data_IF_095241285930
#
_entry.id   IF_095241285930
#
_cell.length_a   1.000
_cell.length_b   1.000
_cell.length_c   1.000
_cell.angle_alpha   90.00
_cell.angle_beta   90.00
_cell.angle_gamma   90.00
#
_symmetry.space_group_name_H-M   'P 1'
#
loop_
_entity.id
_entity.type
_entity.pdbx_description
1 polymer ?
#
# COMPACT_ATOMS: atom_id res chain seq x y z
N UNK A 1 35.44 12.56 -17.03
CA UNK A 1 35.96 12.35 -15.65
C UNK A 1 34.38 11.85 -15.26
N UNK A 2 34.24 10.61 -14.26
CA UNK A 2 33.74 9.26 -14.09
C UNK A 2 32.40 10.20 -13.44
N UNK A 3 31.43 9.38 -13.93
CA UNK A 3 29.78 9.55 -13.17
C UNK A 3 30.10 8.51 -11.54
N UNK A 4 29.91 9.23 -10.63
CA UNK A 4 29.75 9.01 -9.57
C UNK A 4 28.26 9.14 -9.34
N UNK A 5 27.52 7.67 -9.22
CA UNK A 5 26.16 7.70 -8.18
C UNK A 5 25.90 8.03 -7.61
N UNK A 6 24.50 9.20 -7.28
CA UNK A 6 23.78 9.40 -6.22
C UNK A 6 22.90 8.39 -5.77
N UNK A 7 23.41 6.84 -5.40
CA UNK A 7 22.15 6.47 -4.84
C UNK A 7 21.94 6.72 -3.03
N UNK A 8 21.22 7.66 -3.06
CA UNK A 8 20.94 7.99 -1.60
C UNK A 8 19.39 9.31 -1.44
N UNK A 9 18.51 8.36 -2.09
CA UNK A 9 16.99 9.48 -2.04
C UNK A 9 15.53 8.47 -2.26
N UNK A 10 15.54 7.48 -1.72
CA UNK A 10 14.93 6.39 -2.32
C UNK A 10 14.00 5.70 -1.24
N UNK A 11 14.33 6.01 0.19
CA UNK A 11 13.65 5.22 1.43
C UNK A 11 13.14 6.24 2.19
N UNK A 12 12.82 7.16 1.19
CA UNK A 12 11.41 8.55 1.89
C UNK A 12 10.32 8.51 1.65
N UNK A 13 9.66 7.66 1.11
CA UNK A 13 8.25 7.76 0.37
C UNK A 13 7.39 6.27 1.70
N UNK A 14 6.62 7.37 2.31
CA UNK A 14 5.84 6.42 3.09
C UNK A 14 5.01 5.58 1.93
N UNK A 15 5.62 4.07 1.58
CA UNK A 15 4.69 3.09 1.37
C UNK A 15 3.27 3.28 1.97
N UNK A 16 2.67 3.54 1.68
CA UNK A 16 1.31 4.11 2.03
C UNK A 16 0.76 1.85 2.07
N UNK A 17 1.10 2.29 3.89
CA UNK A 17 0.70 0.55 4.41
C UNK A 17 -0.60 -0.03 3.71
N UNK A 18 -0.40 -0.71 2.58
CA UNK A 18 -1.35 -1.35 1.98
C UNK A 18 -2.06 -1.95 3.07
N UNK A 19 -1.85 -2.26 3.79
CA UNK A 19 -2.31 -2.80 5.44
C UNK A 19 -3.25 -2.03 5.89
N UNK A 20 -2.69 -0.48 5.63
CA UNK A 20 -3.88 0.38 6.40
C UNK A 20 -4.98 0.88 5.74
N UNK A 21 -5.11 0.69 4.20
CA UNK A 21 -6.20 0.60 3.24
C UNK A 21 -6.94 -0.13 3.23
N UNK A 22 -6.26 -1.37 3.75
CA UNK A 22 -7.43 -2.75 3.72
C UNK A 22 -7.59 -3.22 4.93
N UNK A 23 -7.40 -2.33 6.07
CA UNK A 23 -7.95 -2.71 7.63
C UNK A 23 -9.32 -2.26 7.59
N UNK A 24 -10.36 -1.24 6.15
CA UNK A 24 -11.13 -0.67 6.59
C UNK A 24 -12.62 -1.86 6.06
N UNK A 25 -12.29 -2.75 5.71
CA UNK A 25 -13.11 -3.42 4.46
C UNK A 25 -13.49 -4.76 5.08
N UNK A 26 -14.59 -4.67 6.08
CA UNK A 26 -15.02 -5.43 6.39
C UNK A 26 -16.80 -5.85 5.79
N UNK A 27 -16.92 -6.84 4.61
CA UNK A 27 -17.78 -7.07 3.96
C UNK A 27 -18.52 -8.17 4.36
N UNK A 28 -19.11 -8.62 4.97
CA UNK A 28 -19.73 -10.09 5.16
C UNK A 28 -20.65 -10.14 4.38
N UNK A 29 -20.14 -11.05 3.05
CA UNK A 29 -21.19 -11.22 2.10
C UNK A 29 -20.98 -12.58 1.66
N UNK A 30 -21.39 -13.39 2.87
CA UNK A 30 -21.54 -15.04 2.56
C UNK A 30 -22.88 -15.10 1.68
N UNK A 31 -22.87 -15.62 0.27
CA UNK A 31 -24.05 -15.74 -0.53
C UNK A 31 -23.48 -17.43 -0.97
N UNK A 32 -24.13 -18.48 -0.16
CA UNK A 32 -23.46 -19.67 -0.94
C UNK A 32 -24.32 -20.00 -1.95
N UNK A 33 -23.87 -20.03 -3.51
CA UNK A 33 -25.14 -20.34 -4.13
C UNK A 33 -24.74 -21.98 -4.29
N UNK A 34 -25.64 -22.75 -3.77
CA UNK A 34 -25.26 -24.09 -4.02
C UNK A 34 -26.23 -24.11 -5.27
N UNK A 35 -25.82 -24.43 -6.46
CA UNK A 35 -26.48 -25.28 -7.80
C UNK A 35 -26.57 -26.38 -7.26
N UNK A 36 -28.08 -26.57 -6.58
CA UNK A 36 -28.52 -27.54 -7.14
C UNK A 36 -29.44 -28.24 -8.45
N UNK A 37 -28.68 -28.87 -8.96
CA UNK A 37 -28.70 -29.30 -10.58
C UNK A 37 -29.47 -30.76 -10.05
N UNK A 38 -31.08 -30.80 -10.40
CA UNK A 38 -32.40 -31.25 -10.36
C UNK A 38 -31.46 -32.15 -12.01
N UNK A 39 -31.10 -33.32 -11.69
CA UNK A 39 -30.64 -34.25 -13.27
C UNK A 39 -32.21 -35.27 -13.78
N UNK A 40 -32.69 -34.12 -14.97
CA UNK A 40 -33.63 -34.64 -15.74
C UNK A 40 -32.82 -35.48 -16.54
N UNK A 41 -33.20 -36.78 -16.41
CA UNK A 41 -32.54 -37.85 -17.61
C UNK A 41 -32.20 -37.24 -19.37
N UNK A 42 -30.95 -37.27 -19.35
CA UNK A 42 -30.90 -37.14 -21.04
C UNK A 42 -30.21 -36.32 -21.84
N UNK A 43 -29.61 -34.89 -21.26
CA UNK A 43 -28.92 -33.88 -21.83
C UNK A 43 -27.97 -33.56 -21.53
N UNK A 44 -26.80 -33.88 -21.97
CA UNK A 44 -24.68 -33.11 -21.74
C UNK A 44 -25.09 -32.34 -20.32
N UNK A 45 -24.20 -32.36 -19.39
CA UNK A 45 -24.10 -30.92 -18.49
C UNK A 45 -24.11 -29.42 -19.31
N UNK A 46 -25.16 -28.49 -19.77
CA UNK A 46 -24.85 -27.47 -20.71
C UNK A 46 -24.04 -26.68 -18.82
N UNK A 47 -22.82 -26.69 -19.72
CA UNK A 47 -21.93 -25.77 -18.81
C UNK A 47 -22.79 -24.12 -18.89
N UNK A 48 -22.65 -23.81 -17.67
CA UNK A 48 -23.24 -22.41 -17.46
C UNK A 48 -22.45 -21.37 -18.44
N UNK A 49 -22.69 -20.55 -18.77
CA UNK A 49 -21.94 -19.50 -19.81
C UNK A 49 -21.19 -18.76 -19.37
N UNK A 50 -21.45 -18.06 -18.02
CA UNK A 50 -20.72 -17.95 -16.57
C UNK A 50 -19.62 -19.12 -15.89
N UNK A 51 -19.33 -20.08 -16.34
CA UNK A 51 -18.57 -20.95 -15.27
C UNK A 51 -17.42 -20.63 -15.09
N UNK A 52 -16.60 -19.83 -16.00
CA UNK A 52 -15.39 -19.24 -15.70
C UNK A 52 -15.13 -18.56 -14.77
N UNK A 53 -16.19 -17.51 -14.77
CA UNK A 53 -16.40 -16.63 -13.47
C UNK A 53 -16.58 -17.08 -12.00
N UNK A 54 -17.92 -17.70 -12.07
CA UNK A 54 -17.66 -19.04 -10.44
C UNK A 54 -16.66 -19.67 -9.94
N UNK A 55 -15.64 -20.18 -11.21
CA UNK A 55 -14.62 -20.82 -10.63
C UNK A 55 -13.67 -19.11 -10.15
N UNK A 56 -13.50 -18.36 -11.08
CA UNK A 56 -12.45 -17.42 -10.33
C UNK A 56 -12.35 -16.71 -9.34
N UNK A 57 -13.91 -16.65 -8.68
CA UNK A 57 -14.40 -16.24 -7.80
C UNK A 57 -14.15 -16.72 -6.60
N UNK A 58 -14.26 -18.50 -6.81
CA UNK A 58 -13.90 -19.19 -5.53
C UNK A 58 -12.83 -19.30 -5.56
N UNK A 59 -11.72 -19.48 -6.53
CA UNK A 59 -10.33 -19.27 -6.08
C UNK A 59 -9.35 -17.66 -5.96
N UNK A 60 -10.27 -16.70 -6.19
CA UNK A 60 -10.32 -15.02 -5.21
C UNK A 60 -10.73 -15.36 -4.06
N UNK A 61 -11.98 -15.73 -3.33
CA UNK A 61 -12.00 -16.17 -2.10
C UNK A 61 -11.07 -16.96 -1.23
N UNK A 62 -10.32 -18.10 -1.88
CA UNK A 62 -9.32 -19.35 -1.26
C UNK A 62 -8.18 -18.08 -1.02
N UNK A 63 -7.94 -17.16 -2.39
CA UNK A 63 -6.26 -16.51 -2.33
C UNK A 63 -6.99 -15.08 -1.26
N UNK A 64 -7.97 -14.68 -1.13
CA UNK A 64 -8.42 -13.31 -0.21
C UNK A 64 -7.94 -14.47 1.38
N UNK A 65 -8.86 -15.73 1.54
CA UNK A 65 -8.58 -16.15 2.91
C UNK A 65 -7.11 -16.52 2.99
N UNK A 66 -6.62 -16.79 2.14
CA UNK A 66 -5.05 -17.12 2.87
C UNK A 66 -4.45 -15.40 2.70
N UNK A 67 -4.27 -14.68 2.56
CA UNK A 67 -4.06 -13.00 2.46
C UNK A 67 -4.78 -12.76 4.05
N UNK A 68 -5.48 -13.17 4.46
CA UNK A 68 -6.61 -12.94 6.06
C UNK A 68 -5.32 -13.55 7.05
N UNK A 69 -5.40 -15.08 6.83
CA UNK A 69 -4.33 -15.92 7.39
C UNK A 69 -2.91 -15.03 7.81
N UNK A 70 -2.46 -15.06 6.34
CA UNK A 70 -0.74 -14.31 6.61
C UNK A 70 -0.96 -12.94 7.58
N UNK A 71 -1.93 -12.07 7.54
CA UNK A 71 -2.28 -10.82 8.16
C UNK A 71 -2.05 -10.99 9.64
N UNK A 72 -2.66 -12.25 9.69
CA UNK A 72 -3.22 -12.41 10.98
C UNK A 72 -1.90 -12.45 11.96
N UNK A 73 -1.16 -13.65 11.16
CA UNK A 73 0.16 -13.93 11.55
C UNK A 73 1.21 -13.45 11.65
N UNK A 74 0.87 -12.26 10.62
CA UNK A 74 1.96 -10.78 10.81
C UNK A 74 1.69 -10.13 12.17
N UNK A 75 0.83 -9.71 12.00
CA UNK A 75 -0.19 -8.75 13.21
C UNK A 75 0.76 -9.30 14.45
N UNK A 76 0.69 -10.34 14.93
CA UNK A 76 0.49 -11.56 16.13
C UNK A 76 2.37 -11.18 16.10
N UNK A 77 2.66 -11.35 15.15
CA UNK A 77 4.38 -11.51 14.76
C UNK A 77 4.97 -10.25 15.43
N UNK A 78 4.51 -8.79 15.06
CA UNK A 78 4.21 -7.89 14.93
C UNK A 78 4.65 -7.49 16.51
N UNK A 79 3.60 -7.69 17.03
CA UNK A 79 2.81 -7.50 18.20
C UNK A 79 4.02 -8.03 19.92
N UNK A 80 4.13 -9.15 18.93
CA UNK A 80 5.53 -9.77 20.13
C UNK A 80 6.55 -9.43 19.75
N UNK A 81 6.97 -9.23 18.40
CA UNK A 81 8.31 -8.06 18.30
C UNK A 81 8.40 -6.89 19.22
N UNK A 82 7.32 -6.46 19.08
CA UNK A 82 7.03 -4.68 19.80
C UNK A 82 7.59 -4.71 21.04
N UNK A 83 6.67 -5.98 21.66
CA UNK A 83 6.50 -6.16 23.07
C UNK A 83 7.83 -6.68 23.82
N UNK A 84 8.78 -7.54 23.26
CA UNK A 84 10.12 -7.65 23.52
C UNK A 84 11.11 -6.66 22.90
N UNK A 85 11.12 -5.70 22.09
CA UNK A 85 12.26 -4.47 21.77
C UNK A 85 11.96 -3.62 22.92
N UNK A 86 10.35 -3.49 23.57
CA UNK A 86 10.21 -2.76 24.31
C UNK A 86 9.63 -1.25 24.17
N UNK A 87 9.55 -0.50 24.69
CA UNK A 87 9.08 1.07 24.44
C UNK A 87 9.76 1.66 23.12
N UNK A 88 8.97 2.13 22.19
CA UNK A 88 9.59 2.94 20.88
C UNK A 88 10.45 4.05 21.36
N UNK A 89 11.75 4.88 20.62
CA UNK A 89 12.13 5.85 20.90
C UNK A 89 11.58 7.01 20.08
N UNK A 90 11.78 8.06 20.35
CA UNK A 90 10.94 9.23 19.81
C UNK A 90 11.08 9.16 17.72
N UNK A 91 10.23 9.05 17.35
CA UNK A 91 10.49 9.12 16.15
C UNK A 91 11.07 10.42 14.92
N UNK A 92 12.07 9.92 14.17
CA UNK A 92 12.54 11.22 13.56
C UNK A 92 11.81 11.99 12.93
N UNK A 93 10.40 11.79 12.46
CA UNK A 93 9.55 13.03 12.01
C UNK A 93 8.86 13.51 13.19
N UNK A 94 8.47 12.72 14.08
CA UNK A 94 7.75 13.70 15.42
C UNK A 94 9.26 14.69 16.56
N UNK A 95 10.26 14.46 16.08
CA UNK A 95 11.39 15.11 16.51
C UNK A 95 10.93 16.17 15.64
N UNK A 96 11.29 16.07 14.42
CA UNK A 96 10.99 17.50 13.51
C UNK A 96 10.05 18.35 14.17
N UNK A 97 8.93 17.72 14.37
CA UNK A 97 7.97 18.62 14.87
C UNK A 97 8.27 19.22 16.05
N UNK A 98 9.28 18.57 17.18
CA UNK A 98 9.18 19.12 18.27
C UNK A 98 10.66 20.04 17.91
N UNK A 99 11.84 19.70 16.90
CA UNK A 99 13.05 20.64 17.00
C UNK A 99 12.85 22.04 17.58
N UNK A 100 14.12 22.22 17.92
CA UNK A 100 14.22 23.34 18.85
C UNK A 100 13.99 24.54 17.93
N UNK A 101 13.09 25.70 17.82
CA UNK A 101 13.55 26.41 17.01
C UNK A 101 14.22 27.10 17.43
N UNK A 102 15.21 27.94 16.25
CA UNK A 102 16.28 28.42 16.42
C UNK A 102 15.63 30.08 16.98
N UNK A 103 16.73 30.31 18.18
CA UNK A 103 16.11 31.67 19.08
C UNK A 103 16.58 32.72 18.31
N UNK A 104 15.05 33.59 18.39
CA UNK A 104 15.06 34.75 17.61
C UNK A 104 16.56 35.65 17.53
N UNK A 105 17.74 35.76 18.42
CA UNK A 105 19.10 36.54 18.10
C UNK A 105 19.70 35.47 17.14
N UNK A 106 19.86 34.71 16.92
CA UNK A 106 20.38 33.77 16.60
C UNK A 106 19.79 33.73 15.16
N UNK A 107 18.11 34.02 14.53
CA UNK A 107 17.90 34.23 13.90
C UNK A 107 18.03 35.69 13.35
N UNK A 108 18.23 36.54 13.56
CA UNK A 108 18.31 37.73 13.08
C UNK A 108 19.89 38.13 12.99
N UNK A 109 21.32 37.30 14.01
CA UNK A 109 22.34 37.59 13.68
C UNK A 109 22.41 36.79 12.18
N UNK A 110 21.82 35.30 11.69
CA UNK A 110 22.16 34.83 10.86
C UNK A 110 21.31 35.80 9.45
N UNK A 111 20.05 36.02 9.79
CA UNK A 111 19.56 37.75 8.86
C UNK A 111 20.54 38.23 7.86
N UNK A 112 21.16 38.85 9.42
CA UNK A 112 22.31 39.88 9.08
C UNK A 112 23.47 39.62 8.20
N UNK A 113 23.99 38.67 8.72
CA UNK A 113 25.07 38.40 8.00
C UNK A 113 24.63 37.62 6.20
N UNK A 114 23.47 36.74 6.79
CA UNK A 114 23.17 36.70 4.97
C UNK A 114 22.66 37.71 3.92
N UNK A 115 22.65 38.85 4.82
CA UNK A 115 22.18 40.15 3.79
C UNK A 115 23.94 40.80 3.28
N UNK A 116 24.78 40.59 3.46
CA UNK A 116 26.00 40.57 3.32
C UNK A 116 27.02 39.70 2.44
N UNK A 117 26.19 38.34 2.40
CA UNK A 117 26.85 37.10 0.92
C UNK A 117 26.37 37.47 0.07
N UNK A 118 27.57 37.51 -0.22
CA UNK A 118 27.05 37.70 -2.33
C UNK A 118 27.34 36.42 -2.55
N UNK A 119 26.08 36.12 -3.36
CA UNK A 119 25.60 34.98 -3.97
C UNK A 119 26.53 33.58 -4.66
N UNK A 120 27.79 33.55 -4.52
CA UNK A 120 28.93 32.98 -5.08
C UNK A 120 29.38 32.15 -3.60
N UNK A 121 29.07 33.36 -2.38
CA UNK A 121 29.77 32.43 -0.91
C UNK A 121 28.37 31.91 -0.56
N UNK A 122 27.26 31.59 -0.79
CA UNK A 122 26.03 31.25 -0.52
C UNK A 122 26.23 29.68 -0.28
N UNK A 123 27.11 29.09 -1.28
CA UNK A 123 26.87 27.84 -1.11
C UNK A 123 27.74 27.08 -0.17
N UNK A 124 28.76 28.07 0.51
CA UNK A 124 29.86 27.83 1.35
C UNK A 124 28.99 28.09 3.29
N UNK A 125 29.35 27.38 4.25
CA UNK A 125 28.64 27.38 5.28
C UNK A 125 29.95 28.46 6.16
N UNK A 126 30.76 28.91 5.53
CA UNK A 126 32.12 29.98 6.15
C UNK A 126 31.26 31.58 6.43
N UNK A 127 30.28 31.92 5.92
CA UNK A 127 29.77 33.00 6.49
C UNK A 127 28.88 33.16 7.33
N UNK A 128 28.74 31.89 8.01
CA UNK A 128 27.41 31.63 9.46
C UNK A 128 28.40 32.55 10.00
N UNK A 129 27.96 33.31 10.87
CA UNK A 129 27.99 33.56 12.25
C UNK A 129 28.20 32.22 13.11
N UNK A 130 29.54 32.12 13.96
CA UNK A 130 30.14 30.68 14.61
C UNK A 130 28.90 30.37 16.01
N UNK A 131 27.76 31.35 16.24
CA UNK A 131 26.97 31.02 17.26
C UNK A 131 26.00 30.56 16.31
N UNK A 132 25.47 30.31 15.44
CA UNK A 132 24.42 29.74 14.44
C UNK A 132 25.06 28.74 13.78
N UNK A 133 26.15 28.32 13.24
CA UNK A 133 27.02 26.98 13.43
C UNK A 133 26.65 25.82 14.62
N UNK A 134 27.32 26.91 15.72
CA UNK A 134 27.19 26.14 16.78
C UNK A 134 25.43 25.26 17.36
N UNK A 135 24.93 26.00 16.99
CA UNK A 135 23.22 25.85 17.34
C UNK A 135 22.78 24.42 16.31
N UNK A 136 23.34 24.72 14.96
CA UNK A 136 22.94 24.17 14.11
C UNK A 136 23.95 22.44 14.76
N UNK A 137 25.07 22.81 14.79
CA UNK A 137 25.69 21.33 14.73
C UNK A 137 25.00 20.70 15.82
N UNK A 138 24.79 21.07 17.04
CA UNK A 138 23.86 20.84 18.34
C UNK A 138 22.51 20.10 17.64
N UNK A 139 21.61 20.66 17.48
CA UNK A 139 20.13 20.13 16.40
C UNK A 139 20.64 18.81 15.10
N UNK A 140 22.10 18.92 14.39
CA UNK A 140 22.22 17.79 13.66
C UNK A 140 22.67 16.58 14.14
N UNK A 141 23.07 16.51 15.82
CA UNK A 141 24.13 15.82 16.43
C UNK A 141 22.37 14.91 16.89
N UNK A 142 21.50 16.08 17.34
CA UNK A 142 20.78 15.26 18.18
C UNK A 142 19.44 14.88 17.02
N UNK A 143 19.35 15.15 16.20
CA UNK A 143 19.08 14.51 15.10
C UNK A 143 19.23 13.34 14.63
N UNK A 144 20.79 13.02 14.55
CA UNK A 144 21.31 11.98 14.54
C UNK A 144 21.35 11.19 15.25
N UNK A 145 21.36 11.62 16.86
CA UNK A 145 20.90 10.77 17.72
C UNK A 145 19.60 10.06 17.55
N UNK A 146 18.97 10.67 17.41
CA UNK A 146 17.59 10.04 17.54
C UNK A 146 17.42 9.05 16.07
N UNK A 147 17.74 9.49 14.68
CA UNK A 147 17.76 8.54 13.95
C UNK A 147 18.77 7.29 13.83
N UNK A 148 20.00 7.68 14.94
CA UNK A 148 20.65 6.46 14.91
C UNK A 148 20.01 5.61 16.51
N UNK A 149 18.88 5.92 17.47
CA UNK A 149 18.15 5.06 18.07
C UNK A 149 16.92 4.22 17.45
N UNK A 150 16.44 5.29 16.64
CA UNK A 150 15.43 4.88 15.79
C UNK A 150 15.48 3.47 14.57
N UNK A 151 16.70 3.51 14.20
CA UNK A 151 17.48 2.72 13.84
C UNK A 151 17.95 1.11 14.33
N UNK A 152 18.60 1.23 15.23
CA UNK A 152 19.07 0.40 16.00
C UNK A 152 17.50 -0.03 16.80
N UNK A 153 16.84 0.73 16.97
CA UNK A 153 15.08 -0.12 17.58
C UNK A 153 14.29 -0.58 16.34
N UNK A 154 14.44 -0.46 15.39
CA UNK A 154 13.88 -0.87 13.81
C UNK A 154 14.32 -2.13 13.75
N UNK A 155 16.16 -2.21 14.01
CA UNK A 155 17.10 -3.20 12.99
C UNK A 155 16.61 -4.64 14.65
N UNK A 156 16.45 -4.69 15.88
CA UNK A 156 15.95 -5.27 16.55
C UNK A 156 14.35 -5.65 16.52
N UNK A 157 13.96 -5.08 16.09
CA UNK A 157 12.31 -5.23 15.76
C UNK A 157 12.60 -6.63 14.10
N UNK A 158 13.08 -6.37 13.31
CA UNK A 158 13.65 -7.08 11.94
C UNK A 158 13.87 -8.02 12.68
N UNK A 159 15.16 -8.32 13.74
CA UNK A 159 15.56 -9.55 14.07
C UNK A 159 14.31 -10.51 14.91
N UNK A 160 14.17 -9.85 15.61
CA UNK A 160 12.45 -10.64 15.73
C UNK A 160 11.44 -10.74 14.95
N UNK A 161 11.46 -10.67 14.02
CA UNK A 161 11.26 -11.46 12.74
C UNK A 161 9.49 -10.14 12.55
N UNK A 162 9.40 -8.83 12.78
CA UNK A 162 9.02 -7.64 12.44
C UNK A 162 9.02 -7.66 11.00
N UNK A 163 7.65 -7.37 10.31
CA UNK A 163 7.80 -7.78 8.55
C UNK A 163 8.51 -9.00 7.98
N UNK A 164 8.40 -10.24 9.03
CA UNK A 164 8.81 -11.64 8.17
C UNK A 164 7.78 -12.15 6.86
N UNK A 165 6.30 -11.39 7.39
CA UNK A 165 5.75 -12.49 6.15
C UNK A 165 5.19 -11.00 5.14
N UNK A 166 6.30 -9.73 5.08
CA UNK A 166 5.33 -8.69 4.15
C UNK A 166 5.81 -9.23 3.25
N UNK A 167 6.27 -10.02 2.44
CA UNK A 167 7.14 -10.29 1.25
C UNK A 167 5.64 -11.60 0.48
N UNK A 168 5.34 -12.27 1.66
CA UNK A 168 4.43 -13.24 1.50
C UNK A 168 2.63 -12.71 1.40
N UNK A 169 2.47 -11.36 2.87
CA UNK A 169 1.60 -10.98 2.41
C UNK A 169 1.21 -9.97 0.72
N UNK A 170 2.33 -9.13 0.33
CA UNK A 170 2.50 -8.63 -0.39
C UNK A 170 1.93 -9.45 -2.31
N UNK A 171 2.90 -10.32 -1.76
CA UNK A 171 2.08 -12.15 -3.24
C UNK A 171 1.25 -12.08 -3.43
N UNK A 172 0.39 -12.18 -2.15
CA UNK A 172 -1.11 -12.73 -1.79
C UNK A 172 -1.98 -11.35 -2.34
N UNK A 173 -1.62 -10.01 -1.65
CA UNK A 173 -2.42 -8.91 -2.06
C UNK A 173 -2.59 -8.61 -3.85
N UNK A 174 -0.92 -8.83 -4.61
CA UNK A 174 -1.30 -8.98 -5.63
C UNK A 174 -1.71 -10.32 -6.56
N UNK A 175 -1.94 -11.18 -6.04
CA UNK A 175 -2.94 -12.51 -6.47
C UNK A 175 -4.17 -12.16 -6.11
N UNK A 176 -4.56 -11.22 -5.38
CA UNK A 176 -5.70 -11.00 -5.00
C UNK A 176 -6.43 -10.22 -5.80
N UNK A 177 -5.77 -9.36 -6.43
CA UNK A 177 -5.66 -8.04 -7.37
C UNK A 177 -5.59 -8.61 -8.87
N UNK A 178 -5.03 -9.92 -9.08
CA UNK A 178 -4.92 -10.18 -10.84
C UNK A 178 -6.14 -11.13 -10.84
N UNK A 179 -6.80 -11.71 -9.64
CA UNK A 179 -7.87 -12.69 -9.78
C UNK A 179 -9.17 -11.26 -10.23
N UNK A 180 -9.34 -10.53 -9.47
CA UNK A 180 -10.16 -9.55 -9.70
C UNK A 180 -10.21 -8.55 -11.21
N UNK A 181 -9.19 -9.01 -11.63
CA UNK A 181 -8.61 -7.95 -13.13
C UNK A 181 -8.88 -9.00 -13.83
N UNK A 182 -9.09 -10.65 -13.70
CA UNK A 182 -9.12 -11.31 -14.45
C UNK A 182 -10.95 -11.39 -14.57
N UNK A 183 -11.11 -11.38 -13.23
CA UNK A 183 -12.89 -11.38 -13.22
C UNK A 183 -13.24 -10.98 -14.37
N UNK A 184 -12.67 -8.86 -13.86
CA UNK A 184 -13.51 -8.09 -14.88
C UNK A 184 -13.00 -7.97 -16.04
N UNK A 185 -12.31 -8.57 -16.58
CA UNK A 185 -12.10 -9.01 -18.15
C UNK A 185 -12.26 -9.99 -18.96
N UNK A 186 -13.34 -10.53 -18.11
CA UNK A 186 -14.34 -11.79 -19.11
C UNK A 186 -15.69 -10.98 -18.80
N UNK A 187 -15.86 -11.38 -20.39
CA UNK A 187 -17.33 -11.34 -20.69
C UNK A 187 -18.78 -11.58 -19.68
N UNK A 188 -19.44 -11.09 -18.84
CA UNK A 188 -20.29 -11.78 -18.36
C UNK A 188 -22.10 -12.14 -19.15
N UNK A 189 -22.42 -12.90 -19.20
CA UNK A 189 -23.14 -13.40 -19.74
C UNK A 189 -24.93 -13.31 -19.34
N UNK A 190 -24.57 -13.57 -18.01
CA UNK A 190 -25.87 -13.42 -16.78
C UNK A 190 -25.82 -12.47 -15.94
N UNK A 191 -27.01 -11.84 -15.21
CA UNK A 191 -26.85 -11.32 -13.98
C UNK A 191 -25.60 -11.90 -12.81
N UNK A 192 -26.09 -12.93 -12.83
CA UNK A 192 -25.16 -13.58 -11.63
C UNK A 192 -23.57 -13.86 -12.00
N UNK A 193 -23.10 -13.39 -13.20
CA UNK A 193 -21.73 -13.71 -13.70
C UNK A 193 -21.41 -11.74 -13.32
N UNK A 194 -22.38 -10.75 -14.00
CA UNK A 194 -22.30 -9.50 -13.54
C UNK A 194 -22.33 -9.55 -11.60
N UNK A 195 -23.07 -10.02 -11.05
CA UNK A 195 -23.10 -9.60 -9.77
C UNK A 195 -21.14 -9.98 -9.51
N UNK A 196 -21.15 -11.30 -10.09
CA UNK A 196 -19.08 -11.91 -9.45
C UNK A 196 -18.10 -10.84 -9.48
N UNK A 197 -18.61 -9.94 -10.43
CA UNK A 197 -17.47 -8.49 -11.49
C UNK A 197 -17.62 -7.94 -9.96
N UNK A 198 -18.80 -7.32 -9.96
CA UNK A 198 -19.28 -6.33 -8.32
C UNK A 198 -18.39 -6.94 -7.48
N UNK A 199 -19.16 -8.33 -6.58
CA UNK A 199 -18.10 -8.73 -5.55
C UNK A 199 -16.86 -8.71 -5.43
N UNK A 200 -16.14 -8.52 -6.63
CA UNK A 200 -14.46 -8.94 -6.81
C UNK A 200 -14.05 -7.78 -6.62
N UNK A 201 -14.58 -6.15 -7.14
CA UNK A 201 -14.94 -5.05 -7.54
C UNK A 201 -14.87 -4.28 -5.74
N UNK A 202 -16.05 -5.01 -4.83
CA UNK A 202 -15.83 -4.47 -3.42
C UNK A 202 -14.68 -5.13 -2.26
N UNK A 203 -14.46 -6.45 -2.97
CA UNK A 203 -13.55 -7.41 -2.19
C UNK A 203 -11.75 -6.65 -2.18
N UNK A 204 -11.68 -5.74 -3.34
CA UNK A 204 -10.32 -5.07 -3.88
C UNK A 204 -10.79 -4.09 -2.39
N UNK A 205 -11.47 -3.31 -2.15
CA UNK A 205 -11.71 -2.30 -1.99
C UNK A 205 -12.19 -1.09 -3.20
N UNK A 206 -12.79 -1.18 -3.86
CA UNK A 206 -13.12 -0.29 -4.81
C UNK A 206 -12.27 0.14 -5.35
N UNK A 207 -11.14 -0.32 -5.99
CA UNK A 207 -9.87 -0.04 -6.91
C UNK A 207 -9.29 -1.16 -7.43
N UNK A 208 -9.97 -1.14 -8.71
CA UNK A 208 -9.29 -2.16 -9.78
C UNK A 208 -8.80 -1.49 -11.08
N UNK A 209 -7.57 -0.98 -10.65
CA UNK A 209 -6.66 -0.20 -11.85
C UNK A 209 -6.73 -1.36 -12.98
N UNK A 210 -6.74 -0.71 -14.52
CA UNK A 210 -6.03 -1.84 -15.57
C UNK A 210 -5.37 -0.69 -16.30
N UNK A 211 -3.83 -2.01 -16.46
CA UNK A 211 -2.21 -0.88 -16.22
C UNK A 211 -2.67 0.02 -18.01
N UNK A 212 -3.98 -0.65 -18.52
CA UNK A 212 -4.34 -0.07 -19.97
C UNK A 212 -5.12 1.06 -20.28
N UNK A 213 -5.90 1.51 -18.60
CA UNK A 213 -7.43 1.91 -18.85
C UNK A 213 -7.11 3.29 -17.07
N UNK A 214 -6.70 4.44 -17.59
CA UNK A 214 -6.44 5.30 -16.76
C UNK A 214 -8.15 5.38 -15.92
N UNK A 215 -9.17 4.53 -15.94
CA UNK A 215 -10.08 4.54 -14.86
C UNK A 215 -10.06 3.48 -13.61
N UNK A 216 -10.10 3.88 -12.18
CA UNK A 216 -10.07 3.92 -10.75
C UNK A 216 -11.88 3.00 -11.25
N UNK A 217 -12.32 2.91 -12.15
CA UNK A 217 -13.50 2.13 -11.88
C UNK A 217 -13.44 0.89 -13.40
N UNK A 218 -12.93 0.34 -13.37
CA UNK A 218 -12.48 -0.79 -14.45
C UNK A 218 -13.54 -2.32 -14.81
N UNK A 219 -14.27 -1.96 -13.36
CA UNK A 219 -15.22 -3.02 -12.86
C UNK A 219 -16.34 -2.44 -13.24
N UNK A 220 -16.58 -1.10 -13.08
CA UNK A 220 -17.78 -0.76 -14.14
C UNK A 220 -18.06 -0.23 -15.33
N UNK A 221 -17.33 -0.33 -15.76
CA UNK A 221 -16.57 0.01 -17.18
C UNK A 221 -17.52 -1.42 -17.58
N UNK A 222 -16.93 -2.58 -17.52
CA UNK A 222 -17.21 -3.93 -17.27
C UNK A 222 -18.40 -4.32 -17.57
N UNK A 223 -18.88 -3.94 -16.42
CA UNK A 223 -20.38 -3.94 -16.03
C UNK A 223 -20.84 -3.72 -17.13
N UNK A 224 -20.75 -2.12 -17.23
CA UNK A 224 -21.87 -1.25 -17.98
C UNK A 224 -21.09 -2.00 -19.64
N UNK A 225 -20.17 -2.80 -19.96
CA UNK A 225 -19.60 -3.32 -21.10
C UNK A 225 -21.26 -4.46 -21.42
N UNK A 226 -20.96 -5.00 -20.44
CA UNK A 226 -21.88 -6.68 -19.95
C UNK A 226 -23.49 -6.46 -20.44
N UNK A 227 -24.13 -5.12 -19.95
CA UNK A 227 -25.35 -4.21 -20.03
C UNK A 227 -25.49 -3.88 -21.33
N UNK A 228 -24.33 -3.76 -21.75
CA UNK A 228 -24.95 -3.33 -23.03
C UNK A 228 -25.32 -4.17 -24.33
N UNK A 229 -23.91 -5.28 -24.16
CA UNK A 229 -24.26 -6.59 -24.69
C UNK A 229 -25.65 -7.34 -24.81
N UNK A 230 -25.88 -7.62 -23.50
CA UNK A 230 -27.15 -8.24 -23.07
C UNK A 230 -28.53 -7.66 -23.57
N UNK A 231 -28.63 -6.05 -23.60
CA UNK A 231 -29.41 -5.09 -24.10
C UNK A 231 -29.38 -4.96 -25.40
N UNK A 232 -28.40 -5.29 -26.52
CA UNK A 232 -28.42 -5.38 -28.32
C UNK A 232 -28.73 -7.04 -28.63
N UNK A 233 -29.26 -8.34 -27.36
CA UNK A 233 -29.57 -9.20 -28.33
C UNK A 233 -28.45 -10.64 -28.11
N UNK A 234 -27.39 -10.74 -27.25
CA UNK A 234 -26.50 -11.74 -26.99
C UNK A 234 -26.16 -12.38 -27.63
N UNK A 235 -26.08 -12.48 -28.89
CA UNK A 235 -25.53 -13.61 -29.96
C UNK A 235 -24.00 -13.96 -29.77
N UNK A 236 -23.98 -15.75 -29.46
CA UNK A 236 -22.94 -16.32 -29.54
C UNK A 236 -22.02 -15.93 -30.13
#
# INVERSE_FOLDING_TARGET
>A
MSNTTVRAAAEGMPEINRRRMLLGLAVASTAAATITVASAAGCAPVEHPDAELFRLEQEMEAAHARMKRIERTSSRADKKARKAVGPAPIQPHEWEKQEPKMPGHLSEMRQTALKSVLFVNFLSTDWEPAPVRAWRDAAEKERGRVRAAWDEYHAKLKELGYDANEDAFNACCSEHDEFAKRICSIPAHTFEGMAVKLRAHVRTGGEIEKEEMYLDDYAFASIAADIRRLANGGTA
#
